data_IF_711145462944
#
_entry.id   IF_711145462944
#
_cell.length_a   1.000
_cell.length_b   1.000
_cell.length_c   1.000
_cell.angle_alpha   90.00
_cell.angle_beta   90.00
_cell.angle_gamma   90.00
#
_symmetry.space_group_name_H-M   'P 1'
#
loop_
_entity.id
_entity.type
_entity.pdbx_description
1 polymer ?
#
# COMPACT_ATOMS: atom_id res chain seq x y z
N UNK A 1 16.52 -13.41 37.01
CA UNK A 1 16.68 -14.78 37.52
C UNK A 1 14.87 -14.91 37.70
N UNK A 2 14.10 -15.72 36.48
CA UNK A 2 14.02 -16.07 35.25
C UNK A 2 12.70 -16.22 34.66
N UNK A 3 12.68 -15.83 33.54
CA UNK A 3 12.31 -16.97 32.06
C UNK A 3 11.16 -18.02 32.25
N UNK A 4 10.20 -17.54 31.10
CA UNK A 4 9.39 -18.00 30.22
C UNK A 4 8.00 -19.01 31.15
N UNK A 5 7.12 -18.23 30.14
CA UNK A 5 6.41 -19.28 29.30
C UNK A 5 5.03 -18.20 29.01
N UNK A 6 4.98 -17.32 27.74
CA UNK A 6 3.69 -18.32 26.87
C UNK A 6 3.48 -17.14 25.72
N UNK A 7 4.65 -17.17 24.41
CA UNK A 7 3.99 -16.93 23.21
C UNK A 7 4.02 -17.82 21.97
N UNK A 8 3.60 -17.86 20.31
CA UNK A 8 2.74 -16.92 20.08
C UNK A 8 1.03 -17.25 19.82
N UNK A 9 0.39 -16.17 19.08
CA UNK A 9 -0.35 -16.76 18.59
C UNK A 9 -0.19 -18.07 17.56
N UNK A 10 -1.60 -18.30 17.62
CA UNK A 10 -2.33 -20.21 16.60
C UNK A 10 -1.86 -19.19 14.90
N UNK A 11 -1.04 -19.49 14.65
CA UNK A 11 -1.06 -19.62 13.10
C UNK A 11 -2.21 -20.47 12.43
N UNK A 12 -3.34 -20.22 11.89
CA UNK A 12 -3.98 -20.76 11.23
C UNK A 12 -2.90 -20.98 9.70
N UNK A 13 -2.95 -21.73 9.31
CA UNK A 13 -1.85 -22.16 8.41
C UNK A 13 -3.07 -22.90 7.27
N UNK A 14 -3.31 -22.00 6.17
CA UNK A 14 -4.49 -22.40 4.96
C UNK A 14 -3.89 -23.62 4.40
N UNK A 15 -4.92 -24.15 4.05
CA UNK A 15 -4.29 -25.26 3.40
C UNK A 15 -4.11 -25.49 1.71
N UNK A 16 -2.88 -25.59 1.56
CA UNK A 16 -2.26 -25.53 0.29
C UNK A 16 -2.92 -26.41 -0.85
N UNK A 17 -3.81 -26.51 -1.91
CA UNK A 17 -4.07 -26.77 -3.17
C UNK A 17 -3.26 -26.75 -4.19
N UNK A 18 -2.59 -27.42 -4.64
CA UNK A 18 -1.79 -27.31 -6.00
C UNK A 18 -2.95 -27.57 -6.74
N UNK A 19 -3.34 -26.48 -7.60
CA UNK A 19 -3.70 -26.34 -9.02
C UNK A 19 -3.18 -25.33 -10.15
N UNK A 20 -2.51 -25.84 -11.34
CA UNK A 20 -1.74 -24.98 -12.11
C UNK A 20 -2.63 -23.66 -12.60
N UNK A 21 -2.33 -23.07 -12.46
CA UNK A 21 -2.11 -22.29 -13.33
C UNK A 21 -0.93 -20.75 -13.98
N UNK A 22 -0.84 -20.99 -14.79
CA UNK A 22 0.41 -20.37 -15.81
C UNK A 22 -1.17 -19.02 -16.21
N UNK A 23 -0.45 -17.82 -14.93
CA UNK A 23 -0.76 -16.72 -16.10
C UNK A 23 0.50 -15.84 -15.82
N UNK A 24 1.62 -15.42 -16.62
CA UNK A 24 2.42 -14.48 -16.56
C UNK A 24 1.29 -13.40 -16.94
N UNK A 25 0.75 -12.44 -15.96
CA UNK A 25 0.36 -11.52 -15.95
C UNK A 25 1.03 -10.19 -15.73
N UNK A 26 1.92 -9.72 -16.15
CA UNK A 26 1.99 -7.95 -16.09
C UNK A 26 1.36 -7.94 -14.72
N UNK A 27 2.31 -7.79 -13.68
CA UNK A 27 1.97 -7.40 -12.15
C UNK A 27 1.81 -5.88 -12.44
N UNK A 28 0.98 -5.29 -12.97
CA UNK A 28 1.49 -3.75 -12.99
C UNK A 28 1.01 -3.03 -11.75
N UNK A 29 1.98 -2.93 -11.12
CA UNK A 29 2.06 -2.13 -9.32
C UNK A 29 1.58 -1.32 -9.50
N UNK A 30 1.16 -0.80 -8.11
CA UNK A 30 0.12 0.39 -8.14
C UNK A 30 -1.65 0.18 -8.67
N UNK A 31 -1.76 -1.06 -9.26
CA UNK A 31 -3.49 -1.21 -9.22
C UNK A 31 -4.02 -1.60 -7.80
N UNK A 32 -5.76 -1.11 -7.90
CA UNK A 32 -6.44 -1.37 -6.98
C UNK A 32 -5.93 -2.72 -6.20
N UNK A 33 -6.04 -3.85 -6.46
CA UNK A 33 -5.56 -4.51 -5.74
C UNK A 33 -4.80 -5.18 -4.97
N UNK A 34 -3.32 -3.93 -5.81
CA UNK A 34 -1.89 -4.55 -5.13
C UNK A 34 -2.19 -3.46 -3.61
N UNK A 35 -2.71 -2.25 -4.40
CA UNK A 35 -3.24 -0.89 -3.15
C UNK A 35 -3.99 -1.83 -2.26
N UNK A 36 -4.97 -2.45 -2.39
CA UNK A 36 -5.43 -2.73 -1.06
C UNK A 36 -4.48 -4.25 -0.03
N UNK A 37 -3.99 -5.10 -1.00
CA UNK A 37 -3.26 -6.05 -0.30
C UNK A 37 -2.23 -5.28 0.47
N UNK A 38 -1.35 -4.36 -0.09
CA UNK A 38 -0.56 -3.74 0.86
C UNK A 38 -1.38 -2.85 2.10
N UNK A 39 -2.26 -2.27 1.54
CA UNK A 39 -2.71 -1.65 3.56
C UNK A 39 -3.23 -2.79 4.04
N UNK A 40 -4.23 -3.71 3.39
CA UNK A 40 -4.26 -4.89 4.34
C UNK A 40 -3.01 -5.69 5.10
N UNK A 41 -1.99 -5.54 4.26
CA UNK A 41 -0.22 -5.66 5.39
C UNK A 41 -0.40 -4.88 6.14
N UNK A 42 -0.44 -3.58 5.89
CA UNK A 42 -0.14 -2.37 7.06
C UNK A 42 -0.77 -2.75 8.17
N UNK A 43 -2.25 -2.80 8.22
CA UNK A 43 -2.93 -3.31 9.29
C UNK A 43 -2.71 -4.23 9.98
N UNK A 44 -2.52 -5.43 9.31
CA UNK A 44 -2.11 -6.65 9.87
C UNK A 44 -1.06 -6.52 10.87
N UNK A 45 0.47 -5.70 10.21
CA UNK A 45 1.54 -5.49 11.10
C UNK A 45 2.05 -4.32 11.40
N UNK A 46 1.42 -3.38 11.82
CA UNK A 46 1.29 -1.51 11.68
C UNK A 46 2.26 -1.58 12.55
N UNK A 47 2.98 -0.59 11.95
CA UNK A 47 4.13 -0.09 12.69
C UNK A 47 5.60 -1.22 13.56
N UNK A 48 4.89 -2.41 12.82
CA UNK A 48 6.22 -3.61 12.85
C UNK A 48 7.45 -3.44 11.68
N UNK A 49 8.09 -4.22 11.87
CA UNK A 49 9.28 -4.62 10.66
C UNK A 49 8.85 -5.22 9.68
N UNK A 50 7.26 -5.75 9.68
CA UNK A 50 6.28 -6.41 8.25
C UNK A 50 5.60 -5.30 7.76
N UNK A 51 5.07 -4.71 8.17
CA UNK A 51 5.14 -3.10 8.03
C UNK A 51 5.72 -2.99 6.28
N UNK A 52 4.72 -2.93 5.45
CA UNK A 52 5.32 -1.94 3.87
C UNK A 52 5.50 -0.09 3.97
N UNK A 53 5.17 0.08 5.06
CA UNK A 53 5.32 1.19 5.41
C UNK A 53 5.87 1.85 6.79
N UNK A 54 6.19 1.32 7.33
CA UNK A 54 6.46 1.50 8.80
C UNK A 54 7.09 2.39 9.54
N UNK A 55 6.55 3.41 10.21
CA UNK A 55 7.29 3.99 10.92
C UNK A 55 8.60 3.99 11.54
N UNK A 56 8.63 2.97 11.82
CA UNK A 56 9.48 2.78 12.94
C UNK A 56 11.33 2.87 12.14
N UNK A 57 11.06 2.67 11.06
CA UNK A 57 12.49 3.42 10.35
C UNK A 57 12.01 4.54 9.82
N UNK A 58 11.67 5.46 10.50
CA UNK A 58 11.74 6.97 10.17
C UNK A 58 10.44 7.16 9.42
N UNK A 59 11.00 8.76 9.54
CA UNK A 59 9.61 9.97 8.79
C UNK A 59 9.78 9.90 7.49
N UNK A 60 10.82 9.94 6.57
CA UNK A 60 11.02 9.95 5.18
C UNK A 60 10.64 8.37 4.84
N UNK A 61 10.58 7.30 5.45
CA UNK A 61 10.47 5.80 5.12
C UNK A 61 9.02 5.65 4.91
N UNK A 62 8.07 5.57 6.09
CA UNK A 62 6.82 6.07 6.26
C UNK A 62 6.30 6.68 4.64
N UNK A 63 6.94 7.78 4.54
CA UNK A 63 6.27 8.73 3.61
C UNK A 63 6.70 8.82 1.85
N UNK A 64 7.74 8.31 1.66
CA UNK A 64 8.04 8.31 0.70
C UNK A 64 9.33 7.64 0.26
N UNK A 65 10.03 6.57 0.46
CA UNK A 65 11.21 5.62 0.51
C UNK A 65 10.69 4.29 0.44
N UNK A 66 9.49 4.05 1.18
CA UNK A 66 9.30 2.73 0.98
C UNK A 66 8.76 2.18 -0.19
N UNK A 67 8.49 3.32 -1.15
CA UNK A 67 7.65 3.19 -2.42
C UNK A 67 8.78 2.74 -3.56
N UNK A 68 10.22 3.13 -3.25
CA UNK A 68 11.29 3.14 -3.67
C UNK A 68 12.16 2.02 -3.72
N UNK A 69 11.45 1.70 -2.34
CA UNK A 69 12.13 0.11 -1.81
C UNK A 69 11.19 -0.85 -1.84
N UNK A 70 10.08 -0.62 -3.18
CA UNK A 70 9.08 -2.04 -3.05
C UNK A 70 9.96 -2.16 -4.75
N UNK A 71 10.67 -1.32 -5.24
CA UNK A 71 11.51 -1.81 -6.94
C UNK A 71 12.88 -2.48 -6.57
N UNK A 72 13.71 -2.43 -5.48
CA UNK A 72 14.46 -2.86 -5.82
C UNK A 72 15.25 -3.81 -4.61
N UNK A 73 14.60 -3.77 -3.34
CA UNK A 73 14.98 -4.68 -2.53
C UNK A 73 16.03 -4.54 -1.85
N UNK A 74 17.09 -3.38 -1.88
CA UNK A 74 18.63 -3.04 -1.79
C UNK A 74 18.87 -2.00 -1.20
N UNK A 75 18.28 -0.83 -0.73
CA UNK A 75 18.57 0.31 -0.18
C UNK A 75 18.47 0.18 1.36
N UNK A 76 17.75 -0.60 1.83
CA UNK A 76 17.41 -0.65 3.58
C UNK A 76 18.24 -2.22 3.44
N UNK A 77 18.30 -3.14 2.80
CA UNK A 77 18.53 -3.75 3.26
C UNK A 77 17.07 -5.08 3.96
N UNK A 78 15.75 -4.64 3.60
CA UNK A 78 14.68 -5.09 4.58
C UNK A 78 14.34 -6.31 3.16
N UNK A 79 14.42 -7.34 4.07
CA UNK A 79 13.66 -8.49 3.68
C UNK A 79 12.17 -8.76 3.87
N UNK A 80 11.41 -8.24 2.99
CA UNK A 80 10.04 -8.03 2.74
C UNK A 80 9.51 -9.23 2.52
N UNK A 81 8.78 -10.28 3.15
CA UNK A 81 8.38 -11.35 2.85
C UNK A 81 7.02 -11.47 2.13
N UNK A 82 6.36 -10.67 2.32
CA UNK A 82 4.92 -10.08 1.91
C UNK A 82 4.54 -9.50 0.50
N UNK A 83 5.26 -10.56 -0.38
CA UNK A 83 5.46 -9.54 -1.98
C UNK A 83 4.43 -10.84 -2.76
N UNK A 84 3.41 -11.01 -1.66
CA UNK A 84 2.38 -11.93 -2.61
C UNK A 84 1.11 -11.48 -2.37
N UNK A 85 0.38 -10.85 -3.14
CA UNK A 85 -1.16 -10.26 -3.01
C UNK A 85 -2.19 -11.68 -3.18
N UNK A 86 -1.69 -12.51 -1.92
CA UNK A 86 -2.25 -13.58 -1.36
C UNK A 86 -3.61 -13.45 -0.28
N UNK A 87 -3.48 -12.13 0.59
CA UNK A 87 -4.34 -11.08 1.44
C UNK A 87 -4.96 -11.04 0.76
N UNK A 88 -5.44 -10.78 -0.71
CA UNK A 88 -6.32 -9.68 -1.68
C UNK A 88 -6.63 -10.63 -2.77
N UNK A 89 -7.17 -12.60 -2.90
CA UNK A 89 -7.46 -13.12 -3.60
C UNK A 89 -9.06 -12.87 -3.99
N UNK A 90 -9.57 -12.47 -2.83
CA UNK A 90 -10.97 -12.03 -2.59
C UNK A 90 -11.37 -11.29 -3.59
N UNK A 91 -10.80 -10.11 -4.23
CA UNK A 91 -10.65 -8.96 -4.86
C UNK A 91 -10.59 -9.56 -6.62
N UNK A 92 -9.51 -10.49 -6.59
CA UNK A 92 -9.00 -11.32 -7.48
C UNK A 92 -10.10 -11.92 -8.39
N UNK A 93 -11.39 -12.88 -7.47
CA UNK A 93 -12.21 -13.56 -8.10
C UNK A 93 -13.64 -12.37 -8.83
N UNK A 94 -13.39 -11.28 -8.48
CA UNK A 94 -14.60 -10.34 -8.99
C UNK A 94 -14.42 -9.45 -9.96
N UNK A 95 -15.54 -9.63 -11.39
CA UNK A 95 -14.87 -9.38 -12.34
C UNK A 95 -15.04 -7.39 -12.56
N UNK A 96 -15.47 -6.79 -11.78
CA UNK A 96 -15.13 -5.32 -11.43
C UNK A 96 -13.63 -5.42 -11.17
N UNK A 97 -13.33 -5.54 -10.51
CA UNK A 97 -11.58 -5.37 -10.10
C UNK A 97 -10.55 -5.73 -10.67
N UNK A 98 -10.99 -7.10 -11.68
CA UNK A 98 -10.21 -7.40 -12.69
C UNK A 98 -10.38 -6.79 -13.94
N UNK A 99 -11.78 -5.85 -13.95
CA UNK A 99 -12.23 -4.82 -15.25
C UNK A 99 -10.91 -3.87 -15.02
N UNK A 100 -10.70 -3.09 -13.75
CA UNK A 100 -10.74 -2.04 -13.08
C UNK A 100 -8.67 -1.97 -13.61
N UNK A 101 -8.21 -3.04 -12.55
CA UNK A 101 -6.81 -3.90 -13.09
C UNK A 101 -6.64 -3.84 -14.61
N UNK A 102 -7.48 -4.14 -15.54
CA UNK A 102 -6.90 -4.23 -16.72
C UNK A 102 -7.18 -2.85 -17.59
N UNK A 103 -8.22 -2.39 -17.00
CA UNK A 103 -8.30 -0.80 -17.80
C UNK A 103 -7.48 0.25 -16.79
N UNK A 104 -6.88 -0.03 -15.98
CA UNK A 104 -6.33 0.90 -14.45
C UNK A 104 -5.24 2.05 -15.47
N UNK A 105 -4.54 2.12 -16.37
CA UNK A 105 -3.99 2.76 -17.01
C UNK A 105 -4.44 4.09 -18.23
N UNK A 106 -5.77 3.50 -18.60
CA UNK A 106 -6.68 3.94 -19.33
C UNK A 106 -7.28 4.85 -18.92
N UNK A 107 -7.86 4.66 -17.42
CA UNK A 107 -8.20 6.36 -17.10
C UNK A 107 -7.75 7.30 -16.63
N UNK A 108 -6.49 7.68 -16.16
CA UNK A 108 -5.92 8.67 -15.96
C UNK A 108 -5.76 9.26 -17.19
N UNK A 109 -5.22 8.36 -18.08
CA UNK A 109 -4.85 9.08 -19.83
C UNK A 109 -6.11 9.53 -20.43
N UNK A 110 -7.13 8.94 -20.28
CA UNK A 110 -8.57 9.37 -20.69
C UNK A 110 -9.18 10.94 -20.60
N UNK A 111 -8.71 10.44 -18.96
CA UNK A 111 -8.84 11.86 -17.91
C UNK A 111 -8.02 13.26 -18.40
N UNK A 112 -6.72 12.68 -18.83
CA UNK A 112 -6.12 13.99 -19.19
C UNK A 112 -5.63 14.31 -20.52
N UNK A 113 -6.05 13.53 -21.28
CA UNK A 113 -6.86 13.68 -22.63
C UNK A 113 -8.10 14.58 -22.45
N UNK A 114 -9.24 14.33 -21.87
CA UNK A 114 -10.38 15.21 -22.10
C UNK A 114 -9.77 16.44 -21.26
N UNK A 115 -9.61 17.07 -19.87
CA UNK A 115 -9.23 17.98 -19.77
C UNK A 115 -8.19 18.85 -20.16
N UNK A 116 -7.25 18.29 -21.24
CA UNK A 116 -6.31 18.91 -22.10
C UNK A 116 -7.58 19.34 -23.36
N UNK A 117 -8.37 18.63 -23.54
CA UNK A 117 -9.38 18.77 -24.78
C UNK A 117 -10.01 19.93 -24.68
N UNK A 118 -10.53 20.07 -23.21
CA UNK A 118 -12.08 20.99 -22.27
C UNK A 118 -10.91 22.13 -22.50
N UNK A 119 -9.52 22.65 -21.62
CA UNK A 119 -9.39 24.05 -21.51
C UNK A 119 -7.50 23.68 -21.45
N UNK A 120 -7.17 22.81 -22.19
CA UNK A 120 -5.70 23.09 -22.08
C UNK A 120 -4.56 22.58 -21.81
N UNK A 121 -3.49 23.23 -21.65
CA UNK A 121 -2.50 22.50 -21.02
C UNK A 121 -2.95 23.23 -19.76
N UNK A 122 -3.27 24.09 -18.95
CA UNK A 122 -3.60 24.35 -17.34
C UNK A 122 -4.43 23.21 -16.60
N UNK A 123 -5.81 23.16 -17.64
CA UNK A 123 -6.32 22.15 -17.35
C UNK A 123 -5.46 20.53 -17.00
N UNK A 124 -4.96 20.16 -18.02
CA UNK A 124 -3.82 18.90 -17.61
C UNK A 124 -2.87 19.10 -16.58
N UNK A 125 -2.68 20.03 -16.34
CA UNK A 125 -0.98 20.65 -15.24
C UNK A 125 -2.24 20.22 -14.01
N UNK A 126 -3.13 20.97 -13.37
CA UNK A 126 -3.75 21.15 -12.42
C UNK A 126 -4.61 20.01 -12.11
N UNK A 127 -5.58 19.79 -12.83
CA UNK A 127 -6.59 18.04 -13.25
C UNK A 127 -5.79 17.32 -13.25
N UNK A 128 -4.77 17.03 -13.31
CA UNK A 128 -3.76 16.03 -13.30
C UNK A 128 -2.75 15.68 -12.25
N UNK A 129 -1.56 16.30 -12.97
CA UNK A 129 -0.26 16.32 -12.13
C UNK A 129 0.14 17.04 -11.31
N UNK A 130 -0.50 18.46 -10.63
CA UNK A 130 -0.66 18.62 -9.58
C UNK A 130 -1.77 18.23 -8.33
N UNK A 131 -2.61 17.69 -9.03
CA UNK A 131 -3.95 16.89 -8.51
C UNK A 131 -3.20 15.20 -7.78
N UNK A 132 -2.32 15.08 -8.76
CA UNK A 132 -1.96 13.70 -8.29
C UNK A 132 -0.52 13.58 -7.73
N UNK A 133 -0.18 14.41 -7.41
CA UNK A 133 1.03 14.69 -6.59
C UNK A 133 0.51 15.85 -4.93
N UNK A 134 -0.43 16.26 -4.98
CA UNK A 134 -1.01 16.57 -3.88
C UNK A 134 -1.84 15.86 -3.30
N UNK A 135 -2.86 14.68 -3.96
CA UNK A 135 -3.42 13.04 -3.52
C UNK A 135 -1.86 12.51 -2.72
N UNK A 136 -0.58 11.97 -3.78
CA UNK A 136 0.18 11.25 -3.46
C UNK A 136 0.75 12.04 -2.06
N UNK A 137 1.45 12.76 -1.52
CA UNK A 137 1.71 13.51 -0.24
C UNK A 137 0.59 13.08 1.09
N UNK A 138 -1.10 13.79 0.25
CA UNK A 138 -1.86 13.59 1.34
C UNK A 138 -1.92 12.27 2.19
N UNK A 139 -2.22 11.20 1.50
CA UNK A 139 -2.11 9.63 1.41
C UNK A 139 -0.37 9.26 2.11
N UNK A 140 0.37 9.98 1.81
CA UNK A 140 1.78 9.30 2.32
C UNK A 140 1.99 10.20 3.57
N UNK A 141 1.33 11.30 4.28
CA UNK A 141 1.16 11.85 5.64
C UNK A 141 0.58 10.77 5.66
N UNK A 142 -0.76 10.31 5.72
CA UNK A 142 -1.70 9.52 7.00
C UNK A 142 -0.41 8.64 7.37
N UNK A 143 0.76 7.89 6.04
CA UNK A 143 1.07 6.57 6.78
C UNK A 143 2.29 7.31 7.94
N UNK A 144 2.62 8.43 7.82
CA UNK A 144 4.07 8.88 8.73
C UNK A 144 3.60 9.78 9.53
N UNK A 145 2.91 10.83 9.37
CA UNK A 145 2.36 12.11 10.74
C UNK A 145 1.47 11.46 11.43
N UNK A 146 0.44 10.87 11.23
CA UNK A 146 -0.71 9.98 11.52
C UNK A 146 0.32 8.82 12.83
N UNK A 147 1.18 8.77 12.77
CA UNK A 147 1.44 7.29 13.41
C UNK A 147 3.15 7.85 14.19
N UNK A 148 3.22 9.16 13.69
CA UNK A 148 4.56 10.03 14.52
C UNK A 148 4.32 10.79 15.50
N UNK A 149 3.12 11.87 15.28
CA UNK A 149 2.49 13.01 15.88
C UNK A 149 0.96 13.09 16.15
N UNK A 150 0.83 13.25 16.98
CA UNK A 150 -0.81 13.59 16.97
C UNK A 150 -1.27 13.35 18.99
N UNK A 151 -2.35 12.95 18.87
CA UNK A 151 -3.19 12.40 20.37
C UNK A 151 -3.25 11.06 19.89
N UNK A 152 -3.25 10.25 20.88
CA UNK A 152 -3.73 9.12 21.20
C UNK A 152 -4.68 8.92 22.66
N UNK A 153 -5.38 8.47 22.42
CA UNK A 153 -6.22 9.11 23.29
C UNK A 153 -7.18 7.72 24.02
N UNK A 154 -6.69 6.24 22.52
CA UNK A 154 -7.26 5.35 22.51
C UNK A 154 -6.02 4.25 22.85
N UNK A 155 -6.14 3.54 23.64
CA UNK A 155 -5.11 2.26 24.13
C UNK A 155 -4.82 1.83 22.87
N UNK A 156 -4.53 1.82 22.00
CA UNK A 156 -3.95 0.59 20.54
C UNK A 156 -2.69 -0.08 20.87
N UNK A 157 -2.26 -1.06 20.08
CA UNK A 157 -0.77 -1.61 20.11
C UNK A 157 -0.16 -0.95 19.20
N UNK A 158 -0.29 0.25 18.52
CA UNK A 158 0.13 0.78 17.26
C UNK A 158 0.42 1.94 17.53
N UNK A 159 1.29 3.32 16.73
CA UNK A 159 1.76 4.43 17.02
C UNK A 159 0.50 5.30 16.09
N UNK A 160 -0.63 4.97 16.04
CA UNK A 160 -1.78 5.47 15.00
C UNK A 160 -2.89 6.87 15.80
N UNK A 161 -2.40 8.00 15.64
CA UNK A 161 -2.40 9.29 16.49
C UNK A 161 -3.67 10.18 15.23
N UNK A 162 -4.31 10.85 16.03
CA UNK A 162 -5.27 11.89 15.56
C UNK A 162 -4.74 13.29 15.35
N UNK A 163 -4.65 13.52 14.32
CA UNK A 163 -4.11 14.75 13.59
C UNK A 163 -5.67 15.98 13.17
N UNK A 164 -5.53 16.71 12.87
CA UNK A 164 -6.99 17.71 12.73
C UNK A 164 -6.38 19.32 12.06
#
# INVERSE_FOLDING_TARGET
MDALSRDPMKTVKPPMSFGKRKRNKIDKKGNPINWVSTHRYHHQFVDTEQDPHTPIHGFWFGYIIWILEEKDGSIAGMNRKHRKLDNASDLEKQIFYRFIRKTYLLHPIALAIILYVIGGFPFFIWGTCVRTVMLLHSTFMVNSFCHMWGNQPWKTNDFSANNW
#
